data_IF_878879120286
#
_entry.id   IF_878879120286
#
_cell.length_a   1.000
_cell.length_b   1.000
_cell.length_c   1.000
_cell.angle_alpha   90.00
_cell.angle_beta   90.00
_cell.angle_gamma   90.00
#
_symmetry.space_group_name_H-M   'P 1'
#
loop_
_entity.id
_entity.type
_entity.pdbx_description
1 polymer ?
#
# COMPACT_ATOMS: atom_id res chain seq x y z
N UNK A 1 64.80 -36.29 27.71
CA UNK A 1 64.86 -36.60 29.22
C UNK A 1 63.48 -36.17 29.65
N UNK A 2 62.95 -36.97 30.63
CA UNK A 2 61.72 -36.92 31.13
C UNK A 2 60.21 -36.44 30.24
N UNK A 3 59.64 -37.79 30.10
CA UNK A 3 58.35 -38.40 30.97
C UNK A 3 57.04 -37.73 31.14
N UNK A 4 56.29 -38.23 30.26
CA UNK A 4 54.70 -38.95 30.62
C UNK A 4 54.06 -38.31 32.34
N UNK A 5 52.68 -38.29 31.68
CA UNK A 5 51.94 -39.52 32.09
C UNK A 5 50.22 -39.20 32.32
N UNK A 6 49.78 -39.64 31.83
CA UNK A 6 48.31 -40.17 31.70
C UNK A 6 47.64 -39.71 32.68
N UNK A 7 46.05 -40.19 32.80
CA UNK A 7 44.91 -40.78 33.43
C UNK A 7 43.99 -39.62 33.47
N UNK A 8 42.16 -39.82 32.77
CA UNK A 8 42.02 -41.35 33.11
C UNK A 8 40.48 -40.61 32.21
N UNK A 9 39.46 -41.91 31.97
CA UNK A 9 38.01 -42.22 32.29
C UNK A 9 37.19 -41.57 32.66
N UNK A 10 35.50 -41.44 32.23
CA UNK A 10 34.68 -42.35 32.29
C UNK A 10 33.34 -42.48 31.33
N UNK A 11 33.06 -43.77 31.14
CA UNK A 11 31.85 -43.59 29.80
C UNK A 11 30.38 -43.54 30.63
N UNK A 12 29.18 -43.46 29.88
CA UNK A 12 27.99 -43.71 30.17
C UNK A 12 27.24 -44.14 28.61
N UNK A 13 26.66 -45.29 28.35
CA UNK A 13 26.29 -46.24 26.89
C UNK A 13 24.90 -46.49 27.78
N UNK A 14 23.48 -46.39 27.23
CA UNK A 14 22.67 -47.00 27.65
C UNK A 14 21.47 -46.61 26.24
N UNK A 15 20.77 -47.65 26.01
CA UNK A 15 20.00 -47.84 24.79
C UNK A 15 18.63 -47.55 24.66
N UNK A 16 18.21 -47.56 23.07
CA UNK A 16 16.88 -47.38 22.36
C UNK A 16 16.06 -48.87 23.20
N UNK A 17 14.83 -48.37 22.96
CA UNK A 17 13.99 -49.31 21.62
C UNK A 17 12.74 -47.99 20.66
N UNK A 18 13.40 -48.81 19.40
CA UNK A 18 12.30 -48.89 18.40
C UNK A 18 10.53 -49.08 18.79
N UNK A 19 9.85 -48.28 18.07
CA UNK A 19 8.50 -48.78 18.16
C UNK A 19 8.02 -48.53 16.21
N UNK A 20 7.34 -50.26 15.91
CA UNK A 20 7.36 -50.67 15.07
C UNK A 20 6.31 -49.80 13.80
N UNK A 21 5.78 -50.09 12.44
CA UNK A 21 4.89 -49.59 11.96
C UNK A 21 4.05 -50.38 11.58
N UNK A 22 2.99 -50.48 10.86
CA UNK A 22 1.80 -50.89 9.96
C UNK A 22 0.64 -50.91 10.60
N UNK A 23 -0.39 -50.57 9.86
CA UNK A 23 -1.51 -51.26 9.72
C UNK A 23 -2.52 -50.34 9.05
N UNK A 24 -2.92 -50.61 7.87
CA UNK A 24 -4.02 -49.89 6.63
C UNK A 24 -5.32 -50.97 7.13
N UNK A 25 -6.49 -50.56 7.12
CA UNK A 25 -7.28 -51.41 6.69
C UNK A 25 -8.74 -50.63 5.78
N UNK A 26 -8.43 -51.04 4.62
CA UNK A 26 -9.76 -50.74 3.46
C UNK A 26 -10.80 -51.82 4.10
N UNK A 27 -11.62 -51.43 3.79
CA UNK A 27 -13.25 -51.93 3.96
C UNK A 27 -13.58 -51.29 2.75
N UNK A 28 -13.71 -52.23 1.50
CA UNK A 28 -14.82 -52.01 0.07
C UNK A 28 -15.93 -53.19 0.47
N UNK A 29 -17.00 -52.86 -0.56
CA UNK A 29 -18.12 -53.85 -0.69
C UNK A 29 -19.43 -54.41 0.20
N UNK A 30 -20.81 -54.18 0.12
CA UNK A 30 -21.55 -55.01 -1.00
C UNK A 30 -22.47 -54.31 -1.58
N UNK A 31 -22.70 -54.87 -2.88
CA UNK A 31 -23.66 -54.79 -3.36
C UNK A 31 -24.32 -55.96 -3.42
N UNK A 32 -26.21 -55.42 -3.33
CA UNK A 32 -27.63 -56.37 -2.99
C UNK A 32 -28.43 -55.61 -3.82
N UNK A 33 -28.58 -55.97 -5.23
CA UNK A 33 -29.36 -55.74 -6.15
C UNK A 33 -31.06 -56.68 -5.23
N UNK A 34 -32.08 -56.36 -5.43
CA UNK A 34 -33.35 -56.28 -5.52
C UNK A 34 -34.29 -55.98 -6.46
N UNK A 35 -34.41 -56.75 -7.66
CA UNK A 35 -35.58 -55.96 -8.43
C UNK A 35 -37.23 -56.84 -8.64
N UNK A 36 -37.70 -55.78 -8.97
CA UNK A 36 -39.70 -56.23 -9.07
C UNK A 36 -40.20 -55.50 -8.01
N UNK A 37 -41.84 -55.03 -8.30
CA UNK A 37 -41.96 -54.55 -10.07
C UNK A 37 -43.65 -53.99 -9.37
N UNK A 38 -44.23 -53.16 -10.47
CA UNK A 38 -46.10 -52.51 -10.24
C UNK A 38 -46.05 -52.02 -9.12
N UNK A 39 -46.67 -50.95 -9.36
CA UNK A 39 -47.86 -50.49 -10.44
C UNK A 39 -48.17 -49.22 -9.71
N UNK A 40 -48.32 -48.23 -10.65
CA UNK A 40 -49.53 -46.81 -10.69
C UNK A 40 -49.36 -45.52 -9.27
N UNK A 41 -49.63 -44.61 -9.52
CA UNK A 41 -49.86 -43.92 -9.89
C UNK A 41 -49.17 -42.21 -10.10
N UNK A 42 -49.15 -41.27 -11.16
CA UNK A 42 -49.57 -39.77 -10.40
C UNK A 42 -48.63 -39.59 -9.62
N UNK A 43 -47.04 -38.61 -10.48
CA UNK A 43 -47.17 -37.06 -10.41
C UNK A 43 -46.13 -36.79 -11.38
N UNK A 44 -46.31 -35.75 -12.88
CA UNK A 44 -45.95 -34.85 -13.61
C UNK A 44 -44.80 -34.19 -12.47
N UNK A 45 -43.24 -34.60 -12.56
CA UNK A 45 -42.50 -33.36 -12.07
C UNK A 45 -42.39 -32.52 -13.51
N UNK A 46 -41.70 -31.14 -13.22
CA UNK A 46 -40.69 -30.85 -13.74
C UNK A 46 -39.78 -30.32 -13.34
N UNK A 47 -38.29 -31.09 -13.00
CA UNK A 47 -37.07 -31.22 -12.78
C UNK A 47 -37.13 -29.11 -12.89
N UNK A 48 -36.32 -28.32 -12.29
CA UNK A 48 -34.52 -28.22 -12.32
C UNK A 48 -34.73 -28.18 -11.02
N UNK A 49 -34.51 -28.61 -9.77
CA UNK A 49 -33.83 -28.33 -8.38
C UNK A 49 -32.67 -29.02 -8.60
N UNK A 50 -31.42 -28.28 -8.86
CA UNK A 50 -30.34 -28.64 -8.63
C UNK A 50 -29.10 -27.95 -9.66
N UNK A 51 -28.42 -26.92 -8.90
CA UNK A 51 -27.46 -26.06 -9.39
C UNK A 51 -27.44 -25.45 -8.14
N UNK A 52 -26.56 -24.78 -7.16
CA UNK A 52 -25.56 -23.64 -6.68
C UNK A 52 -26.05 -23.28 -5.48
N UNK A 53 -25.84 -24.54 -3.92
CA UNK A 53 -25.61 -23.75 -2.56
C UNK A 53 -24.23 -23.47 -3.25
N UNK A 54 -23.99 -22.08 -3.10
CA UNK A 54 -22.53 -21.57 -2.99
C UNK A 54 -22.68 -19.61 -3.07
N UNK A 55 -23.93 -19.28 -2.19
CA UNK A 55 -23.60 -17.85 -2.20
C UNK A 55 -22.87 -17.76 -0.35
N UNK A 56 -21.43 -17.89 -0.26
CA UNK A 56 -20.99 -17.66 0.95
C UNK A 56 -20.80 -16.20 0.88
N UNK A 57 -21.63 -16.08 1.80
CA UNK A 57 -21.01 -14.63 3.02
C UNK A 57 -20.05 -13.84 2.37
N UNK A 58 -20.04 -12.67 1.38
CA UNK A 58 -19.19 -11.52 1.64
C UNK A 58 -20.12 -10.48 1.25
N UNK A 59 -20.18 -9.53 3.01
CA UNK A 59 -20.69 -8.48 3.07
C UNK A 59 -20.88 -7.78 3.97
N UNK A 60 -19.73 -8.39 5.12
CA UNK A 60 -20.20 -7.45 6.19
C UNK A 60 -18.99 -7.29 7.01
N UNK A 61 -18.30 -6.62 5.86
CA UNK A 61 -17.09 -5.84 6.67
C UNK A 61 -17.33 -3.73 6.00
N UNK A 62 -18.42 -3.41 6.26
CA UNK A 62 -18.56 -2.08 6.32
C UNK A 62 -18.05 -1.40 7.58
N UNK A 63 -16.96 -1.37 7.74
CA UNK A 63 -16.23 -0.63 8.81
C UNK A 63 -16.88 0.92 8.85
N UNK A 64 -17.28 0.88 9.92
CA UNK A 64 -17.85 2.64 10.34
C UNK A 64 -16.57 3.17 10.69
N UNK A 65 -15.68 3.43 10.10
CA UNK A 65 -14.18 4.88 10.10
C UNK A 65 -15.86 6.07 10.94
N UNK A 66 -15.50 6.02 12.01
CA UNK A 66 -16.00 6.92 12.90
C UNK A 66 -15.07 8.33 12.32
N UNK A 67 -15.87 9.49 11.76
CA UNK A 67 -15.03 10.58 11.39
C UNK A 67 -14.95 11.15 12.71
N UNK A 68 -13.42 10.90 12.91
CA UNK A 68 -12.92 12.25 13.52
C UNK A 68 -12.88 13.54 13.45
N UNK A 69 -14.17 14.28 13.10
CA UNK A 69 -14.63 15.90 13.36
C UNK A 69 -13.12 16.18 13.66
N UNK A 70 -11.97 16.66 13.23
CA UNK A 70 -10.52 18.01 13.41
C UNK A 70 -11.78 18.84 12.40
N UNK A 71 -12.20 19.72 12.91
CA UNK A 71 -12.26 21.21 12.25
C UNK A 71 -10.88 21.91 11.82
N UNK A 72 -11.28 21.89 10.82
CA UNK A 72 -9.64 22.64 10.15
C UNK A 72 -10.53 22.90 7.97
N UNK A 73 -10.46 23.92 7.74
CA UNK A 73 -10.46 24.59 6.27
C UNK A 73 -9.65 24.01 5.53
N UNK A 74 -9.93 22.53 5.31
CA UNK A 74 -9.32 21.96 3.97
C UNK A 74 -9.85 20.62 3.47
N UNK A 75 -9.38 20.20 2.58
CA UNK A 75 -10.02 18.90 1.40
C UNK A 75 -9.70 17.60 1.88
N UNK A 76 -10.81 16.82 1.72
CA UNK A 76 -10.79 15.50 1.84
C UNK A 76 -11.03 14.37 0.94
N UNK A 77 -10.22 13.47 0.60
CA UNK A 77 -10.89 12.64 -0.64
C UNK A 77 -10.18 11.67 -0.60
N UNK A 78 -10.85 10.50 -1.27
CA UNK A 78 -10.83 9.09 -1.35
C UNK A 78 -9.82 9.07 -2.59
N UNK A 79 -8.76 7.79 -3.04
CA UNK A 79 -8.26 7.28 -4.02
C UNK A 79 -8.27 6.24 -4.13
N UNK A 80 -8.75 5.34 -5.52
CA UNK A 80 -8.08 3.98 -5.87
C UNK A 80 -6.81 4.29 -6.24
N UNK A 81 -5.46 3.37 -5.09
CA UNK A 81 -4.70 2.86 -5.78
C UNK A 81 -4.29 1.78 -6.71
N UNK A 82 -4.12 1.48 -7.60
CA UNK A 82 -4.01 -0.01 -8.37
C UNK A 82 -2.62 0.03 -8.03
N UNK A 83 -2.55 -1.18 -7.21
CA UNK A 83 -0.89 -1.90 -6.81
C UNK A 83 -0.70 -3.09 -7.84
N UNK A 84 0.83 -3.43 -8.00
CA UNK A 84 1.22 -4.15 -9.00
C UNK A 84 0.83 -5.21 -9.28
N UNK A 85 0.08 -6.29 -8.09
CA UNK A 85 -0.65 -6.89 -8.59
C UNK A 85 -2.44 -7.13 -8.94
N UNK A 86 -2.12 -5.41 -9.27
CA UNK A 86 -3.84 -5.71 -10.04
C UNK A 86 -4.85 -5.29 -8.75
N UNK A 87 -4.71 -5.63 -7.48
CA UNK A 87 -5.86 -5.10 -6.80
C UNK A 87 -5.69 -3.69 -6.18
N UNK A 88 -7.20 -3.38 -6.24
CA UNK A 88 -7.25 -1.82 -5.52
C UNK A 88 -6.72 -1.56 -3.76
N UNK A 89 -6.34 -0.47 -3.47
CA UNK A 89 -6.23 -0.49 -2.44
C UNK A 89 -7.16 1.36 -2.43
N UNK A 90 -8.00 1.62 -1.45
CA UNK A 90 -8.92 2.64 -1.42
C UNK A 90 -8.00 3.15 -0.18
N UNK A 91 -7.40 4.58 -0.22
CA UNK A 91 -6.79 5.42 0.72
C UNK A 91 -7.40 6.59 0.68
N UNK A 92 -7.49 6.92 1.74
CA UNK A 92 -8.01 8.45 2.25
C UNK A 92 -6.79 9.57 2.53
N UNK A 93 -6.84 10.90 1.20
CA UNK A 93 -6.08 11.71 1.91
C UNK A 93 -6.73 13.02 2.39
N UNK A 94 -5.81 13.62 2.80
CA UNK A 94 -6.39 15.11 3.15
C UNK A 94 -5.45 16.07 3.41
N UNK A 95 -5.99 17.39 3.02
CA UNK A 95 -4.89 18.65 2.74
C UNK A 95 -5.34 19.74 3.59
N UNK A 96 -4.32 20.53 4.18
CA UNK A 96 -5.01 21.66 4.72
C UNK A 96 -4.25 22.92 4.12
N UNK A 97 -4.81 24.09 4.41
CA UNK A 97 -4.27 25.27 3.01
C UNK A 97 -3.87 26.12 4.74
N UNK A 98 -2.57 26.57 4.12
CA UNK A 98 -2.25 28.01 5.05
C UNK A 98 -0.67 27.84 4.46
N UNK A 99 -0.16 29.05 5.12
CA UNK A 99 1.37 29.77 4.75
C UNK A 99 1.20 30.54 4.14
N UNK A 100 2.70 30.93 3.55
CA UNK A 100 3.04 32.05 3.18
C UNK A 100 3.34 32.21 1.55
N UNK A 101 2.42 32.78 1.02
CA UNK A 101 2.06 33.31 -0.23
C UNK A 101 2.10 34.66 -0.27
N UNK A 102 2.08 35.37 -1.75
CA UNK A 102 1.55 36.89 -2.64
C UNK A 102 0.00 36.88 -2.69
N UNK A 103 -0.20 37.93 -2.72
CA UNK A 103 -1.39 38.99 -2.69
C UNK A 103 -1.75 38.30 -3.91
N UNK A 104 -2.76 37.83 -4.47
CA UNK A 104 -3.52 37.23 -5.50
C UNK A 104 -3.11 35.83 -5.64
N UNK A 105 -2.50 35.51 -5.55
CA UNK A 105 -2.02 33.39 -5.39
C UNK A 105 -3.07 32.79 -4.44
N UNK A 106 -3.15 31.47 -4.91
CA UNK A 106 -3.86 30.22 -4.23
C UNK A 106 -3.12 29.96 -2.81
N UNK A 107 -4.05 30.21 -1.65
CA UNK A 107 -3.43 29.18 -0.28
C UNK A 107 -2.77 27.94 -0.62
N UNK A 108 -1.39 28.48 -0.53
CA UNK A 108 -0.79 26.53 -0.64
C UNK A 108 -1.32 25.76 0.61
N UNK A 109 -0.87 24.60 0.20
CA UNK A 109 -1.14 23.39 0.77
C UNK A 109 -0.13 23.45 1.90
N UNK A 110 -0.43 23.43 3.34
CA UNK A 110 -0.10 23.78 5.09
C UNK A 110 0.43 22.43 4.86
N UNK A 111 -0.41 21.03 5.03
CA UNK A 111 0.03 20.25 5.58
C UNK A 111 -1.02 18.94 4.38
N UNK A 112 -0.41 17.76 4.10
CA UNK A 112 -1.59 16.69 3.99
C UNK A 112 -1.11 15.43 4.56
N UNK A 113 -2.28 14.84 4.42
CA UNK A 113 -1.59 13.45 4.77
C UNK A 113 -2.57 11.97 4.12
N UNK A 114 -2.15 10.97 4.30
CA UNK A 114 -2.55 9.90 3.09
C UNK A 114 -2.28 8.78 4.22
N UNK A 115 -3.63 8.63 4.43
CA UNK A 115 -4.49 7.10 5.41
C UNK A 115 -4.87 5.89 4.56
N UNK A 116 -4.37 4.78 5.32
CA UNK A 116 -4.56 3.37 4.68
C UNK A 116 -4.34 2.27 5.37
N UNK A 117 -5.58 1.09 5.61
CA UNK A 117 -5.53 0.19 5.77
C UNK A 117 -5.12 -1.47 4.78
N UNK A 118 -4.11 -2.32 5.37
CA UNK A 118 -3.77 -2.89 4.39
C UNK A 118 -4.56 -4.29 4.64
N UNK A 119 -5.20 -5.28 3.78
CA UNK A 119 -6.00 -6.29 4.13
C UNK A 119 -4.89 -7.03 4.97
N UNK A 120 -5.50 -7.88 5.95
CA UNK A 120 -4.82 -8.38 7.18
C UNK A 120 -3.93 -7.89 8.05
N UNK A 121 -4.16 -6.56 8.28
CA UNK A 121 -3.47 -5.91 9.13
C UNK A 121 -4.57 -5.14 9.82
N UNK A 122 -4.34 -5.13 11.44
CA UNK A 122 -4.92 -4.80 12.47
C UNK A 122 -4.80 -3.16 12.61
N UNK A 123 -4.19 -2.44 11.61
CA UNK A 123 -3.68 -1.15 11.86
C UNK A 123 -4.13 -0.27 10.61
N UNK A 124 -3.74 0.73 10.71
CA UNK A 124 -4.08 2.47 9.74
C UNK A 124 -2.43 2.42 9.90
N UNK A 125 -1.89 2.69 8.57
CA UNK A 125 -0.73 3.75 8.05
C UNK A 125 -1.15 4.93 7.67
N UNK A 126 -0.48 5.59 8.44
CA UNK A 126 -0.76 7.25 8.07
C UNK A 126 0.67 8.05 8.00
N UNK A 127 0.92 8.53 7.18
CA UNK A 127 1.86 9.49 6.33
C UNK A 127 1.69 10.82 6.54
N UNK A 128 2.32 11.88 7.22
CA UNK A 128 1.78 13.25 7.00
C UNK A 128 3.06 13.74 6.35
N UNK A 129 2.98 14.37 5.48
CA UNK A 129 3.95 15.63 4.87
C UNK A 129 3.90 17.10 6.03
N UNK A 130 4.33 17.25 6.74
CA UNK A 130 4.17 18.39 7.69
C UNK A 130 4.94 19.57 7.29
N UNK A 131 4.17 20.78 7.73
CA UNK A 131 4.33 22.20 7.47
C UNK A 131 5.95 22.77 7.89
N UNK A 132 6.51 22.73 6.92
CA UNK A 132 8.00 23.50 6.70
C UNK A 132 7.89 24.69 7.18
N UNK A 133 8.13 25.28 8.20
CA UNK A 133 8.28 26.67 8.66
C UNK A 133 9.00 27.48 7.13
N UNK A 134 9.96 26.94 6.98
CA UNK A 134 10.98 27.76 6.47
C UNK A 134 10.50 28.11 4.82
N UNK A 135 9.54 27.04 4.68
CA UNK A 135 9.00 26.78 3.42
C UNK A 135 7.63 27.44 2.94
N UNK A 136 7.05 27.98 4.32
CA UNK A 136 5.59 28.49 4.13
C UNK A 136 4.38 27.52 3.81
N UNK A 137 5.19 26.00 3.83
CA UNK A 137 3.69 25.18 2.92
C UNK A 137 4.46 23.68 2.93
N UNK A 138 3.64 22.66 2.94
CA UNK A 138 4.37 21.35 2.82
C UNK A 138 5.52 21.28 2.03
N UNK A 139 6.71 20.16 2.90
CA UNK A 139 7.55 19.58 2.02
C UNK A 139 7.50 18.55 1.06
N UNK A 140 6.47 18.13 1.18
CA UNK A 140 6.09 17.16 -0.62
C UNK A 140 5.16 17.29 -1.12
N UNK A 141 5.17 16.78 -2.31
CA UNK A 141 4.28 16.64 -3.30
C UNK A 141 3.80 14.52 -3.23
N UNK A 142 2.79 14.56 -2.72
CA UNK A 142 2.57 12.44 -3.06
C UNK A 142 2.51 12.01 -4.83
N UNK A 143 3.18 11.19 -4.88
CA UNK A 143 3.22 10.56 -6.29
C UNK A 143 2.92 8.97 -6.57
N UNK A 144 3.34 8.28 -5.41
CA UNK A 144 2.98 6.52 -5.75
C UNK A 144 2.63 6.15 -4.40
N UNK A 145 2.30 5.12 -4.07
CA UNK A 145 1.79 4.21 -2.94
C UNK A 145 1.77 2.63 -3.65
N UNK A 146 3.27 2.14 -3.23
CA UNK A 146 2.95 0.93 -3.19
C UNK A 146 3.07 0.01 -2.57
N UNK A 147 2.92 -1.34 -2.50
CA UNK A 147 3.12 -2.47 -1.36
C UNK A 147 3.49 -3.61 -1.73
N UNK A 148 5.07 -4.68 -1.06
CA UNK A 148 5.48 -5.57 -1.57
C UNK A 148 5.21 -5.81 -0.14
N UNK A 149 5.14 -7.06 0.05
CA UNK A 149 4.57 -8.47 1.07
C UNK A 149 4.31 -7.26 2.31
N UNK A 150 3.00 -6.82 2.44
CA UNK A 150 2.40 -6.15 3.50
C UNK A 150 3.20 -5.41 4.18
N UNK A 151 4.65 -4.12 3.35
CA UNK A 151 5.34 -3.24 3.29
C UNK A 151 4.88 -2.12 2.45
N UNK A 152 4.24 -1.20 2.95
CA UNK A 152 4.01 0.03 2.02
C UNK A 152 5.51 0.67 1.73
N UNK A 153 5.50 1.43 0.19
CA UNK A 153 6.45 2.37 -0.11
C UNK A 153 5.64 3.19 -0.22
N UNK A 154 5.84 4.65 -0.27
CA UNK A 154 5.49 6.03 -0.50
C UNK A 154 6.53 6.91 -1.24
N UNK A 155 6.44 7.21 -2.73
CA UNK A 155 7.29 8.12 -3.36
C UNK A 155 6.70 9.50 -3.27
N UNK A 156 7.65 10.28 -2.83
CA UNK A 156 6.85 11.53 -3.07
C UNK A 156 8.23 12.34 -3.58
N UNK A 157 8.14 13.66 -4.39
CA UNK A 157 8.44 14.71 -4.81
C UNK A 157 9.09 15.74 -3.81
N UNK A 158 9.58 16.38 -3.30
CA UNK A 158 10.05 17.70 -2.92
C UNK A 158 9.26 18.68 -3.19
N UNK A 159 8.53 19.85 -2.56
CA UNK A 159 7.38 20.55 -2.96
C UNK A 159 8.72 22.48 -3.59
N UNK A 160 8.05 21.95 -4.68
CA UNK A 160 9.04 23.63 -4.90
C UNK A 160 11.05 23.12 -5.04
N UNK A 161 11.38 24.60 -5.06
CA UNK A 161 13.34 24.06 -5.08
C UNK A 161 13.39 24.81 -3.80
N UNK A 162 12.27 25.11 -2.96
CA UNK A 162 12.76 25.29 -1.53
C UNK A 162 13.30 24.16 -0.77
N UNK A 163 11.91 23.12 -0.59
CA UNK A 163 12.02 21.86 -0.10
C UNK A 163 13.22 21.10 -1.37
N UNK A 164 13.08 21.24 -2.75
CA UNK A 164 14.17 20.33 -3.23
C UNK A 164 15.33 20.61 -2.58
N UNK A 165 16.24 21.89 -2.13
CA UNK A 165 17.36 22.03 -1.46
C UNK A 165 17.42 22.00 -0.21
N UNK A 166 16.31 21.55 0.68
CA UNK A 166 16.86 21.53 1.72
C UNK A 166 16.62 20.05 1.74
N UNK A 167 16.24 19.18 0.99
CA UNK A 167 16.04 17.55 1.27
C UNK A 167 17.04 17.48 0.55
N UNK A 168 18.62 17.96 0.13
CA UNK A 168 19.19 17.24 -0.33
C UNK A 168 19.36 17.24 -2.03
N UNK A 169 18.35 17.99 -2.68
CA UNK A 169 18.41 18.08 -4.31
C UNK A 169 18.57 16.41 -4.61
N UNK A 170 17.62 15.66 -4.28
CA UNK A 170 17.52 14.20 -5.11
C UNK A 170 17.28 14.11 -6.63
N UNK A 171 18.30 13.27 -7.37
CA UNK A 171 18.23 13.14 -8.75
C UNK A 171 17.78 11.30 -9.26
N UNK A 172 16.71 10.73 -9.55
CA UNK A 172 15.69 11.38 -9.78
C UNK A 172 14.87 12.29 -8.41
N UNK A 173 14.06 13.24 -8.75
CA UNK A 173 13.51 13.98 -7.69
C UNK A 173 12.44 13.81 -6.62
N UNK A 174 13.08 12.39 -6.11
CA UNK A 174 11.90 11.30 -5.14
C UNK A 174 12.32 10.92 -3.63
N UNK A 175 12.22 11.28 -3.00
CA UNK A 175 12.17 10.63 -1.75
C UNK A 175 11.38 9.33 -1.78
N UNK A 176 11.86 8.49 -1.08
CA UNK A 176 10.81 7.10 -0.90
C UNK A 176 10.88 6.95 0.89
N UNK A 177 10.20 6.54 1.09
CA UNK A 177 9.34 6.27 2.51
C UNK A 177 9.04 4.61 2.82
N UNK A 178 9.55 3.95 3.35
CA UNK A 178 9.02 2.46 3.53
C UNK A 178 8.23 2.54 5.17
N UNK A 179 6.80 2.37 5.49
CA UNK A 179 6.61 2.41 6.22
C UNK A 179 6.51 0.65 7.20
N UNK A 180 6.72 0.95 8.50
CA UNK A 180 7.25 0.00 9.48
C UNK A 180 6.28 -0.08 10.64
N UNK A 181 6.60 -0.91 11.46
CA UNK A 181 5.73 -0.49 13.39
C UNK A 181 6.15 0.14 13.58
N UNK A 182 7.29 0.92 13.49
CA UNK A 182 8.19 1.96 14.01
C UNK A 182 7.59 3.27 13.87
N UNK A 183 6.62 3.64 11.90
CA UNK A 183 6.27 4.72 11.42
C UNK A 183 7.22 4.48 10.45
N UNK A 184 7.74 5.81 9.74
CA UNK A 184 8.19 5.76 8.24
C UNK A 184 9.63 5.84 8.12
N UNK A 185 10.20 5.25 7.73
CA UNK A 185 11.82 5.49 7.21
C UNK A 185 12.29 5.91 6.04
N UNK A 186 12.84 7.03 5.84
CA UNK A 186 13.74 7.28 4.41
C UNK A 186 14.63 6.22 4.04
N UNK A 187 14.59 5.71 2.35
CA UNK A 187 15.12 4.84 1.65
C UNK A 187 16.12 5.56 0.79
N UNK A 188 17.43 5.19 0.42
CA UNK A 188 17.69 5.45 -1.26
C UNK A 188 16.67 5.03 -2.13
N UNK A 189 16.33 5.66 -3.20
CA UNK A 189 15.90 5.24 -4.39
C UNK A 189 16.25 3.98 -5.32
N UNK A 190 18.17 3.43 -4.75
CA UNK A 190 18.16 2.05 -5.15
C UNK A 190 17.68 1.56 -4.72
N UNK A 191 17.30 1.16 -3.61
CA UNK A 191 16.44 0.23 -2.32
C UNK A 191 14.95 0.26 -2.82
N UNK A 192 14.32 1.09 -3.70
CA UNK A 192 13.08 0.77 -4.82
C UNK A 192 12.83 -0.33 -5.73
N UNK A 193 11.94 -1.51 -4.91
CA UNK A 193 11.71 -2.86 -5.53
C UNK A 193 11.67 -2.18 -7.31
N UNK A 194 11.79 -3.00 -8.06
CA UNK A 194 12.01 -2.89 -9.27
C UNK A 194 10.89 -3.04 -10.03
N UNK A 195 9.93 -3.88 -9.39
CA UNK A 195 8.58 -3.95 -10.11
C UNK A 195 7.72 -2.36 -9.86
N UNK A 196 8.60 -1.82 -9.18
CA UNK A 196 7.77 -0.26 -8.99
C UNK A 196 7.80 1.11 -10.10
N UNK A 197 6.83 1.24 -10.69
CA UNK A 197 7.39 1.90 -12.01
C UNK A 197 6.14 2.99 -11.84
N UNK A 198 5.04 2.86 -11.42
CA UNK A 198 3.82 3.62 -11.94
C UNK A 198 3.47 4.55 -10.78
N UNK A 199 3.18 6.03 -11.22
CA UNK A 199 2.53 7.07 -10.44
C UNK A 199 1.44 6.88 -10.59
N UNK A 200 0.57 6.30 -9.40
CA UNK A 200 -0.62 5.84 -8.66
C UNK A 200 -1.51 6.43 -8.17
N UNK A 201 -0.86 7.57 -7.49
CA UNK A 201 -1.68 8.40 -7.08
C UNK A 201 -1.71 9.89 -7.48
N UNK A 202 -2.69 10.95 -7.07
CA UNK A 202 -3.22 12.42 -7.97
C UNK A 202 -1.89 13.18 -7.45
N UNK A 203 -1.30 13.48 -8.72
CA UNK A 203 -0.53 14.58 -8.65
C UNK A 203 -0.38 15.76 -8.29
N UNK A 204 -1.40 16.12 -9.11
CA UNK A 204 -1.74 17.57 -9.39
C UNK A 204 -3.19 17.90 -8.46
N UNK A 205 -3.24 18.23 -7.13
CA UNK A 205 -4.42 18.13 -6.19
C UNK A 205 -4.87 19.41 -5.98
N UNK A 206 -4.47 20.77 -7.25
CA UNK A 206 -4.32 21.61 -7.15
C UNK A 206 -6.57 22.22 -7.86
N UNK A 207 -6.74 20.99 -8.77
CA UNK A 207 -8.47 20.70 -9.22
C UNK A 207 -9.27 19.77 -8.29
N UNK A 208 -9.43 20.05 -7.12
CA UNK A 208 -10.06 19.83 -6.71
C UNK A 208 -11.85 19.71 -6.48
N UNK A 209 -12.25 20.30 -7.48
CA UNK A 209 -13.22 20.29 -7.92
C UNK A 209 -13.87 19.40 -8.88
N UNK A 210 -12.50 18.85 -9.83
CA UNK A 210 -12.63 17.99 -10.52
C UNK A 210 -12.52 16.37 -9.52
N UNK A 211 -11.90 16.31 -8.62
CA UNK A 211 -11.44 15.41 -8.19
C UNK A 211 -12.83 15.03 -7.20
N UNK A 212 -13.43 16.05 -6.97
CA UNK A 212 -14.81 15.99 -6.39
C UNK A 212 -15.58 15.41 -6.96
N UNK A 213 -16.00 16.00 -8.20
CA UNK A 213 -16.94 15.34 -9.43
C UNK A 213 -16.61 13.89 -9.38
N UNK A 214 -15.19 13.65 -9.67
CA UNK A 214 -14.86 12.15 -10.13
C UNK A 214 -15.03 10.93 -9.05
N UNK A 215 -15.34 11.67 -7.70
CA UNK A 215 -15.83 10.58 -6.58
C UNK A 215 -16.93 10.87 -6.07
N UNK A 216 -17.44 11.61 -6.77
CA UNK A 216 -19.55 11.82 -6.37
C UNK A 216 -20.35 10.46 -6.22
N UNK A 217 -19.75 9.71 -7.82
CA UNK A 217 -20.92 8.37 -7.73
C UNK A 217 -20.01 7.10 -7.18
N UNK A 218 -19.09 6.81 -6.76
CA UNK A 218 -18.07 6.05 -6.41
C UNK A 218 -17.38 6.08 -4.57
N UNK A 219 -18.02 7.40 -4.34
CA UNK A 219 -17.22 7.71 -3.30
C UNK A 219 -15.96 7.53 -3.25
N UNK A 220 -15.34 7.67 -4.37
CA UNK A 220 -13.46 7.40 -4.44
C UNK A 220 -13.25 8.29 -5.98
N UNK A 221 -11.93 8.44 -6.10
CA UNK A 221 -11.50 8.68 -7.80
C UNK A 221 -10.83 7.56 -8.39
N UNK A 222 -11.50 6.85 -8.55
CA UNK A 222 -10.95 5.92 -9.75
C UNK A 222 -9.50 5.83 -10.69
N UNK A 223 -8.92 4.87 -10.31
CA UNK A 223 -7.29 4.28 -10.82
C UNK A 223 -7.52 4.84 -12.26
N UNK A 224 -7.93 4.66 -12.96
CA UNK A 224 -7.96 5.15 -14.69
C UNK A 224 -8.21 6.20 -14.86
N UNK A 225 -8.81 7.01 -14.04
CA UNK A 225 -9.38 8.24 -13.90
C UNK A 225 -7.79 9.16 -13.71
N UNK A 226 -7.52 8.69 -12.61
CA UNK A 226 -6.28 9.02 -11.41
C UNK A 226 -4.93 8.89 -13.24
N UNK A 227 -5.20 7.81 -13.43
CA UNK A 227 -3.80 7.84 -14.87
C UNK A 227 -3.94 8.56 -15.99
N UNK A 228 -5.20 8.75 -16.56
CA UNK A 228 -5.67 9.90 -17.52
C UNK A 228 -4.96 10.89 -17.22
N UNK A 229 -5.35 12.06 -15.18
CA UNK A 229 -5.04 12.70 -14.79
C UNK A 229 -3.50 13.01 -14.88
N UNK A 230 -2.96 12.44 -14.66
CA UNK A 230 -1.37 12.32 -14.79
C UNK A 230 -0.93 12.11 -15.39
N UNK A 231 -1.33 11.36 -16.48
CA UNK A 231 -1.14 11.52 -18.53
C UNK A 231 -0.94 12.72 -19.07
N UNK A 232 -1.64 13.35 -18.71
CA UNK A 232 -1.51 14.77 -19.43
C UNK A 232 -0.55 15.81 -18.81
N UNK A 233 0.39 15.42 -17.35
CA UNK A 233 1.56 15.86 -17.30
C UNK A 233 2.70 16.40 -17.90
N UNK A 234 3.24 17.02 -18.55
CA UNK A 234 4.49 16.51 -19.40
C UNK A 234 5.26 16.06 -18.96
N UNK A 235 5.70 16.46 -17.56
CA UNK A 235 7.02 15.94 -17.27
C UNK A 235 7.38 14.34 -17.02
N UNK A 236 8.32 13.90 -17.44
CA UNK A 236 8.56 12.61 -17.73
C UNK A 236 8.57 11.66 -16.13
N UNK A 237 8.71 12.70 -14.73
CA UNK A 237 8.66 12.24 -13.89
C UNK A 237 7.34 11.91 -12.69
N UNK A 238 6.65 12.11 -13.95
CA UNK A 238 5.32 11.82 -13.37
C UNK A 238 4.35 10.91 -14.48
N UNK A 239 4.71 10.27 -15.65
CA UNK A 239 4.21 9.34 -16.06
C UNK A 239 4.89 7.72 -15.96
N UNK A 240 6.16 7.75 -15.37
CA UNK A 240 6.40 6.44 -14.45
C UNK A 240 8.11 7.07 -13.45
N UNK A 241 8.23 6.46 -12.32
CA UNK A 241 9.23 6.42 -11.64
C UNK A 241 10.51 6.24 -12.62
N UNK A 242 11.32 7.20 -12.82
CA UNK A 242 12.58 7.38 -13.08
C UNK A 242 13.44 6.75 -12.06
N UNK A 243 14.45 5.53 -12.85
CA UNK A 243 15.30 5.38 -12.26
C UNK A 243 16.99 5.78 -12.12
N UNK A 244 16.97 6.35 -13.40
CA UNK A 244 18.33 7.31 -14.43
C UNK A 244 18.33 8.67 -13.99
N UNK A 245 19.25 9.33 -13.41
CA UNK A 245 19.58 11.00 -12.60
C UNK A 245 18.84 11.32 -14.29
N UNK A 246 18.46 12.39 -13.69
CA UNK A 246 17.73 13.61 -14.70
C UNK A 246 18.78 14.91 -15.77
N UNK A 247 18.94 15.01 -16.73
CA UNK A 247 20.41 15.63 -16.73
C UNK A 247 20.40 17.10 -16.51
N UNK A 248 19.01 17.91 -16.02
CA UNK A 248 19.59 19.25 -15.26
C UNK A 248 18.65 19.47 -14.16
N UNK A 249 19.28 19.70 -13.05
CA UNK A 249 18.50 20.19 -12.07
C UNK A 249 17.40 21.65 -12.02
N UNK A 250 16.04 22.90 -12.31
CA UNK A 250 15.80 23.71 -12.70
C UNK A 250 15.68 24.32 -11.47
N UNK A 251 16.11 23.80 -10.39
CA UNK A 251 16.35 25.25 -9.06
C UNK A 251 17.77 25.52 -9.04
N UNK A 252 17.63 26.45 -8.64
CA UNK A 252 19.13 27.25 -7.99
C UNK A 252 19.49 27.02 -6.45
N UNK A 253 20.99 27.11 -6.63
CA UNK A 253 21.28 26.54 -5.25
C UNK A 253 21.46 27.58 -4.38
N UNK A 254 20.87 27.66 -3.25
CA UNK A 254 21.12 28.76 -1.89
C UNK A 254 22.04 28.65 -1.30
N UNK A 255 23.04 29.64 -1.25
CA UNK A 255 24.18 29.43 -0.01
C UNK A 255 23.56 29.46 1.23
N UNK A 256 22.18 29.20 1.60
CA UNK A 256 21.83 29.14 2.81
C UNK A 256 20.10 28.50 2.97
N UNK A 257 20.73 27.25 2.35
CA UNK A 257 19.21 26.30 2.55
C UNK A 257 19.10 25.99 3.87
N UNK A 258 17.82 25.79 4.48
CA UNK A 258 17.51 25.01 5.52
C UNK A 258 18.27 23.40 5.35
N UNK A 259 18.53 22.70 6.06
CA UNK A 259 18.80 21.40 5.79
C UNK A 259 17.76 20.91 6.14
N UNK A 260 16.91 18.81 6.07
CA UNK A 260 16.03 17.98 6.27
C UNK A 260 16.59 17.94 7.78
N UNK A 261 16.13 18.02 8.33
CA UNK A 261 16.07 16.80 9.87
C UNK A 261 16.78 15.78 9.46
N UNK A 262 17.74 15.22 10.63
CA UNK A 262 18.38 13.98 10.33
C UNK A 262 17.25 12.61 10.57
#
# INVERSE_FOLDING_TARGET
>A
MHTAEQTGTTAGQADLPQRQSIATLFIATSSILMRAGSQFTHKIWPECARQGLLAVALGLLSGVQVGATHGSAGDTWREEVLLQDGKPLIVTRSQSYGGRHEIGQSVPAKEHTIRFSLPNTTGEFVWTSDYGENLGRTNFNLLALHIKQGTPYLIVEPNLCLSYNQWGRPNPPYLVFMGGATGWTRLSISALPAEFNSINLIVNNSRIEEIQQHSQATGYVAAEYIQVMNGRLPQPEYRSILREPMPVSRCPQYSASPKAPD
#
